data_IF_404080787906
#
_entry.id   IF_404080787906
#
_cell.length_a   1.000
_cell.length_b   1.000
_cell.length_c   1.000
_cell.angle_alpha   90.00
_cell.angle_beta   90.00
_cell.angle_gamma   90.00
#
_symmetry.space_group_name_H-M   'P 1'
#
loop_
_entity.id
_entity.type
_entity.pdbx_description
1 polymer ?
#
# COMPACT_ATOMS: atom_id res chain seq x y z
N UNK A 1 7.11 -0.21 4.64
CA UNK A 1 7.12 -1.68 5.28
C UNK A 1 5.84 -2.58 4.30
N UNK A 2 4.69 -1.93 4.28
CA UNK A 2 4.01 -2.78 3.40
C UNK A 2 4.04 -3.64 2.27
N UNK A 3 4.92 -2.77 1.35
CA UNK A 3 4.98 -3.42 -0.07
C UNK A 3 6.17 -4.98 0.57
N UNK A 4 7.16 -4.41 1.50
CA UNK A 4 7.59 -5.43 1.84
C UNK A 4 6.88 -6.68 2.31
N UNK A 5 6.11 -6.57 3.29
CA UNK A 5 4.72 -7.31 3.57
C UNK A 5 4.16 -8.40 2.15
N UNK A 6 3.89 -7.20 1.82
CA UNK A 6 3.10 -8.26 0.24
C UNK A 6 3.85 -9.16 -0.42
N UNK A 7 4.92 -8.71 -0.46
CA UNK A 7 5.89 -9.58 -1.46
C UNK A 7 6.42 -10.79 -0.51
N UNK A 8 6.68 -10.39 1.29
CA UNK A 8 6.99 -11.61 1.63
C UNK A 8 5.80 -12.87 1.62
N UNK A 9 4.74 -11.98 1.77
CA UNK A 9 3.69 -13.12 1.45
C UNK A 9 3.12 -13.97 0.36
N UNK A 10 2.92 -12.88 -0.60
CA UNK A 10 2.12 -13.45 -1.84
C UNK A 10 3.32 -13.44 -2.83
N UNK A 11 4.77 -13.04 -2.70
CA UNK A 11 5.92 -13.08 -3.97
C UNK A 11 7.13 -14.95 -2.89
N UNK A 12 7.51 -14.15 -1.72
CA UNK A 12 8.89 -15.23 -1.61
C UNK A 12 9.26 -14.55 -0.37
N UNK A 13 9.40 -14.90 0.99
CA UNK A 13 10.48 -14.20 1.95
C UNK A 13 11.97 -13.64 1.51
N UNK A 14 12.13 -13.85 0.48
CA UNK A 14 13.24 -13.46 -0.07
C UNK A 14 13.36 -12.37 -0.57
N UNK A 15 12.31 -12.17 -1.51
CA UNK A 15 11.71 -11.06 -2.49
C UNK A 15 11.43 -9.87 -1.72
N UNK A 16 11.12 -10.06 -0.22
CA UNK A 16 10.81 -8.34 0.36
C UNK A 16 12.07 -7.93 1.05
N UNK A 17 13.00 -8.56 0.98
CA UNK A 17 14.50 -7.99 1.30
C UNK A 17 14.84 -7.26 0.05
N UNK A 18 14.89 -8.14 -1.24
CA UNK A 18 15.66 -8.14 -2.42
C UNK A 18 15.19 -6.36 -2.93
N UNK A 19 16.40 -5.57 -3.63
CA UNK A 19 15.82 -4.32 -4.67
C UNK A 19 16.17 -4.96 -5.86
N UNK A 20 15.99 -6.18 -6.40
CA UNK A 20 16.15 -6.71 -7.73
C UNK A 20 15.48 -7.92 -7.67
N UNK A 21 16.03 -9.06 -8.77
CA UNK A 21 15.21 -10.14 -9.22
C UNK A 21 15.66 -11.07 -8.02
N UNK A 22 14.59 -11.70 -7.16
CA UNK A 22 14.67 -12.76 -5.91
C UNK A 22 14.66 -14.32 -7.21
N UNK A 23 15.89 -14.95 -6.91
CA UNK A 23 15.92 -15.81 -7.39
C UNK A 23 15.04 -17.35 -6.56
N UNK A 24 13.95 -17.85 -6.49
CA UNK A 24 13.09 -18.43 -5.72
C UNK A 24 13.21 -19.11 -6.25
N UNK A 25 13.60 -21.09 -5.42
CA UNK A 25 13.46 -22.27 -6.33
C UNK A 25 11.92 -22.36 -6.29
N UNK A 26 11.20 -21.97 -5.35
CA UNK A 26 9.79 -22.15 -5.38
C UNK A 26 8.73 -21.21 -5.74
N UNK A 27 7.58 -21.57 -6.84
CA UNK A 27 6.32 -20.34 -7.23
C UNK A 27 6.39 -19.94 -5.90
N UNK A 28 5.99 -18.35 -5.97
CA UNK A 28 4.84 -17.75 -5.28
C UNK A 28 3.86 -18.04 -4.90
N UNK A 29 3.28 -17.71 -3.73
CA UNK A 29 1.99 -17.75 -3.61
C UNK A 29 1.22 -17.07 -4.63
N UNK A 30 1.78 -16.00 -5.26
CA UNK A 30 1.04 -15.06 -6.63
C UNK A 30 0.65 -15.98 -7.93
N UNK A 31 1.98 -16.87 -8.01
CA UNK A 31 1.90 -17.62 -9.44
C UNK A 31 1.03 -18.51 -8.92
N UNK A 32 0.95 -19.51 -7.84
CA UNK A 32 0.32 -20.52 -7.51
C UNK A 32 -0.89 -20.51 -7.72
N UNK A 33 -1.76 -18.66 -7.27
CA UNK A 33 -3.22 -18.62 -7.32
C UNK A 33 -3.13 -17.88 -8.46
N UNK A 34 -2.73 -17.61 -9.45
CA UNK A 34 -2.78 -17.10 -10.74
C UNK A 34 -2.67 -15.53 -10.75
N UNK A 35 -2.69 -15.24 -9.16
CA UNK A 35 -2.50 -13.34 -8.89
C UNK A 35 -1.74 -12.14 -9.73
N UNK A 36 -2.78 -11.86 -10.50
CA UNK A 36 -2.02 -10.81 -12.01
C UNK A 36 -2.30 -9.35 -11.13
N UNK A 37 -2.79 -8.58 -10.17
CA UNK A 37 -3.01 -7.77 -9.02
C UNK A 37 -3.13 -7.93 -8.17
N UNK A 38 -2.90 -6.45 -7.55
CA UNK A 38 -3.40 -6.65 -6.03
C UNK A 38 -4.47 -6.09 -5.55
N UNK A 39 -5.49 -7.12 -5.15
CA UNK A 39 -6.72 -6.53 -4.76
C UNK A 39 -6.77 -5.87 -3.30
N UNK A 40 -8.32 -4.63 -3.37
CA UNK A 40 -8.34 -4.58 -1.97
C UNK A 40 -8.04 -5.90 -0.44
N UNK A 41 -8.01 -6.68 -1.04
CA UNK A 41 -8.04 -7.81 0.02
C UNK A 41 -6.81 -8.20 0.35
N UNK A 42 -5.65 -8.12 -0.12
CA UNK A 42 -4.35 -8.45 -0.64
C UNK A 42 -3.95 -7.40 0.15
N UNK A 43 -4.51 -5.84 0.24
CA UNK A 43 -3.57 -4.87 0.85
C UNK A 43 -4.19 -4.81 2.14
N UNK A 44 -5.21 -5.31 2.63
CA UNK A 44 -5.95 -5.45 3.98
C UNK A 44 -5.32 -6.79 4.57
N UNK A 45 -5.19 -7.92 4.11
CA UNK A 45 -4.73 -8.75 4.47
C UNK A 45 -2.91 -8.45 5.11
N UNK A 46 -2.45 -8.02 4.34
CA UNK A 46 -0.56 -7.71 4.48
C UNK A 46 -0.99 -6.15 5.35
N UNK A 47 -1.64 -5.67 5.36
CA UNK A 47 -1.95 -4.36 6.34
C UNK A 47 -2.00 -5.11 7.83
N UNK A 48 -3.03 -5.85 8.28
CA UNK A 48 -3.45 -6.87 9.12
C UNK A 48 -1.88 -7.69 9.79
N UNK A 49 -1.37 -8.17 8.69
CA UNK A 49 0.46 -8.61 9.16
C UNK A 49 1.14 -7.85 9.95
N UNK A 50 1.04 -6.57 8.77
CA UNK A 50 2.03 -5.49 8.99
C UNK A 50 2.04 -4.86 10.69
N UNK A 51 0.38 -4.92 11.04
CA UNK A 51 0.07 -4.30 12.39
C UNK A 51 0.45 -5.09 13.72
N UNK A 52 0.13 -6.77 13.24
CA UNK A 52 0.52 -7.83 14.03
C UNK A 52 2.33 -7.80 13.85
N UNK A 53 3.24 -7.32 13.34
CA UNK A 53 4.48 -7.89 13.49
C UNK A 53 5.21 -6.40 13.73
N UNK A 54 4.49 -5.30 14.14
CA UNK A 54 4.59 -3.99 15.28
C UNK A 54 3.76 -5.00 16.78
N UNK A 55 3.39 -5.32 16.73
CA UNK A 55 2.96 -5.67 17.99
C UNK A 55 4.33 -6.49 18.87
N UNK A 56 3.96 -6.31 19.98
CA UNK A 56 4.89 -7.23 21.37
C UNK A 56 4.12 -8.59 21.56
N UNK A 57 3.39 -9.22 20.53
CA UNK A 57 2.83 -10.12 20.49
C UNK A 57 3.55 -11.81 20.14
N UNK A 58 3.91 -12.71 20.72
CA UNK A 58 4.45 -13.85 20.36
C UNK A 58 3.61 -14.57 19.60
N UNK A 59 2.71 -14.60 19.70
CA UNK A 59 1.55 -15.33 18.33
C UNK A 59 0.58 -14.56 17.54
N UNK A 60 0.15 -14.87 16.54
CA UNK A 60 -1.21 -14.67 15.77
C UNK A 60 -2.22 -15.28 16.82
N UNK A 61 -3.23 -14.09 17.11
CA UNK A 61 -4.11 -14.61 17.57
C UNK A 61 -5.14 -13.89 16.79
N UNK A 62 -6.62 -14.28 16.68
CA UNK A 62 -8.18 -13.80 15.73
C UNK A 62 -8.24 -12.67 17.06
N UNK A 63 -8.33 -12.99 17.81
CA UNK A 63 -8.95 -12.01 19.26
C UNK A 63 -7.66 -11.95 20.06
N UNK A 64 -7.30 -10.67 20.35
CA UNK A 64 -6.38 -10.05 21.56
C UNK A 64 -7.73 -9.71 22.47
N UNK A 65 -7.70 -9.81 23.62
CA UNK A 65 -8.41 -8.89 24.66
C UNK A 65 -9.30 -7.91 24.82
N UNK A 66 -8.12 -7.00 23.81
CA UNK A 66 -9.05 -5.93 23.62
C UNK A 66 -8.76 -5.66 22.05
N UNK A 67 -8.87 -6.53 20.99
CA UNK A 67 -8.70 -6.51 20.21
C UNK A 67 -8.90 -7.62 18.98
N UNK A 68 -9.71 -7.30 17.94
CA UNK A 68 -10.26 -8.34 17.14
C UNK A 68 -10.23 -8.11 15.71
N UNK A 69 -8.60 -8.90 15.91
CA UNK A 69 -7.92 -8.72 13.62
C UNK A 69 -8.79 -9.63 13.16
N UNK A 70 -9.30 -9.93 12.90
CA UNK A 70 -10.24 -10.57 12.09
C UNK A 70 -11.88 -9.87 11.54
N UNK A 71 -12.34 -9.98 12.81
CA UNK A 71 -13.92 -9.72 12.43
C UNK A 71 -13.55 -8.06 12.59
N UNK A 72 -12.95 -7.09 13.21
CA UNK A 72 -13.32 -5.82 13.27
C UNK A 72 -12.13 -4.91 12.05
N UNK A 73 -10.66 -5.61 12.58
CA UNK A 73 -9.48 -4.32 12.14
C UNK A 73 -9.64 -4.76 10.40
N UNK A 74 -9.65 -6.32 9.99
CA UNK A 74 -9.55 -6.61 8.65
C UNK A 74 -10.84 -5.86 7.83
N UNK A 75 -11.75 -6.21 8.48
CA UNK A 75 -13.10 -5.93 7.46
C UNK A 75 -13.18 -3.82 7.57
N UNK A 76 -13.06 -3.25 9.16
CA UNK A 76 -12.78 -2.15 8.78
C UNK A 76 -11.65 -1.25 7.47
N UNK A 77 -11.04 -2.07 7.69
CA UNK A 77 -9.69 -1.74 6.47
C UNK A 77 -10.29 -2.27 4.97
N UNK A 78 -10.87 -3.22 5.00
CA UNK A 78 -11.43 -3.58 3.63
C UNK A 78 -12.44 -2.37 3.06
N UNK A 79 -13.45 -2.31 3.96
CA UNK A 79 -14.60 -1.40 3.73
C UNK A 79 -14.07 -0.49 3.67
N UNK A 80 -13.06 0.37 4.35
CA UNK A 80 -12.41 1.67 4.52
C UNK A 80 -11.37 1.78 2.61
N UNK A 81 -10.77 0.86 2.66
CA UNK A 81 -10.70 0.64 0.76
C UNK A 81 -11.39 0.21 -0.44
N UNK A 82 -12.29 -0.45 -0.23
CA UNK A 82 -12.98 -1.11 -1.18
C UNK A 82 -14.84 0.00 -1.51
N UNK A 83 -14.44 0.99 -0.54
CA UNK A 83 -15.43 2.15 -1.09
C UNK A 83 -15.35 3.45 -0.59
N UNK A 84 -14.40 4.23 -1.77
CA UNK A 84 -14.13 5.19 -1.43
C UNK A 84 -15.02 5.83 -1.78
N UNK A 85 -16.33 5.72 -0.72
CA UNK A 85 -17.27 6.75 -0.47
C UNK A 85 -16.97 8.16 -0.10
N UNK A 86 -16.76 8.98 -0.74
CA UNK A 86 -16.17 10.17 -0.06
C UNK A 86 -15.28 10.42 1.27
N UNK A 87 -14.06 10.44 0.51
CA UNK A 87 -12.73 11.32 1.21
C UNK A 87 -13.18 12.69 0.64
N UNK A 88 -13.37 13.63 2.09
CA UNK A 88 -13.92 15.19 1.76
C UNK A 88 -12.23 15.24 0.63
N UNK A 89 -12.95 16.04 -0.36
CA UNK A 89 -11.51 16.32 -1.31
C UNK A 89 -10.16 17.44 -0.41
N UNK A 90 -10.73 17.74 0.79
CA UNK A 90 -9.71 18.18 2.06
C UNK A 90 -8.37 17.73 2.12
N UNK A 91 -8.62 16.35 2.27
CA UNK A 91 -6.65 15.96 2.15
C UNK A 91 -5.96 16.01 1.36
N UNK A 92 -6.76 16.30 -0.43
CA UNK A 92 -5.72 16.08 -1.69
C UNK A 92 -4.61 17.54 -1.44
N UNK A 93 -5.08 18.44 -0.42
CA UNK A 93 -4.15 19.12 -0.49
C UNK A 93 -3.25 19.37 0.44
N UNK A 94 -1.95 18.59 0.28
CA UNK A 94 -0.32 18.58 0.96
C UNK A 94 0.35 17.80 0.10
N UNK A 95 0.65 17.75 -0.86
CA UNK A 95 2.37 16.97 -1.34
C UNK A 95 1.88 17.43 -2.69
N UNK A 96 2.35 18.44 -3.48
CA UNK A 96 2.60 18.54 -4.81
C UNK A 96 3.97 18.70 -4.30
N UNK A 97 4.72 17.28 -4.10
CA UNK A 97 6.09 17.25 -3.79
C UNK A 97 7.03 17.99 -5.36
N UNK A 98 7.63 19.09 -4.99
CA UNK A 98 8.84 19.26 -6.45
C UNK A 98 8.25 19.19 -8.11
N UNK A 99 7.80 19.94 -8.49
CA UNK A 99 8.23 20.45 -10.09
C UNK A 99 8.87 21.47 -9.64
N UNK A 100 9.78 21.91 -10.40
CA UNK A 100 10.81 23.13 -10.51
C UNK A 100 10.25 23.74 -11.24
N UNK A 101 10.26 25.23 -11.06
CA UNK A 101 9.77 26.60 -11.74
C UNK A 101 10.50 26.09 -12.81
N UNK A 102 9.81 26.22 -13.96
CA UNK A 102 9.84 25.99 -15.07
C UNK A 102 8.98 27.35 -15.80
N UNK A 103 10.10 28.51 -15.84
CA UNK A 103 10.19 29.79 -17.24
C UNK A 103 8.46 30.33 -17.54
N UNK A 104 8.55 31.10 -16.70
CA UNK A 104 7.62 33.07 -17.10
C UNK A 104 8.05 33.35 -18.38
N UNK A 105 7.44 32.68 -19.51
CA UNK A 105 7.52 33.21 -20.87
C UNK A 105 6.39 35.11 -20.65
N UNK A 106 7.45 36.03 -20.84
CA UNK A 106 6.23 37.14 -20.86
C UNK A 106 5.75 37.01 -22.39
N UNK A 107 4.44 37.89 -22.45
CA UNK A 107 3.58 37.92 -23.79
C UNK A 107 4.56 38.95 -24.61
N UNK A 108 4.70 39.02 -25.68
CA UNK A 108 5.47 39.81 -26.91
C UNK A 108 4.44 41.12 -26.76
N UNK A 109 5.40 42.20 -26.70
CA UNK A 109 4.89 43.97 -26.58
C UNK A 109 4.26 43.74 -27.70
N UNK A 110 2.82 44.49 -27.68
CA UNK A 110 2.10 44.99 -29.28
C UNK A 110 3.17 46.26 -29.73
N UNK A 111 3.35 45.69 -30.85
CA UNK A 111 3.57 46.80 -32.36
C UNK A 111 3.36 48.02 -31.89
N UNK A 112 4.56 49.12 -32.06
CA UNK A 112 4.39 50.32 -31.62
C UNK A 112 3.63 51.48 -33.02
N UNK A 113 2.64 52.44 -32.72
CA UNK A 113 1.89 52.91 -33.56
C UNK A 113 2.50 54.49 -33.31
#
# INVERSE_FOLDING_TARGET
HLVKVLKHIFVSPSSALSNGESKSTHPGNSKLHGMHEVTAEHITYSTVHAHYSLTSHEKWKQHDSVFDYYADFYYRILNFISKPAFWPTAFQTTQTFDRPSQTLLDPPDPPGA
#
